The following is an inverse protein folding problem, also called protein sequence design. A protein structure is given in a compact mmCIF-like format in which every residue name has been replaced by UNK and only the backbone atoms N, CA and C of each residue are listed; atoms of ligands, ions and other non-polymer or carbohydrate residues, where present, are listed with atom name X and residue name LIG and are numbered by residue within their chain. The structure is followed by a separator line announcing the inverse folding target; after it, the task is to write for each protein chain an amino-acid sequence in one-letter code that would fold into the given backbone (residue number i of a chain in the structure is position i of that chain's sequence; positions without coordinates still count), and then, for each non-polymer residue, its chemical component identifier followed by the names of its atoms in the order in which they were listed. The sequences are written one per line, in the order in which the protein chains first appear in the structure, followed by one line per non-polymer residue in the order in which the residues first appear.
data_IF_533095800947
#
_entry.id   IF_533095800947
#
_cell.length_a   1.000
_cell.length_b   1.000
_cell.length_c   1.000
_cell.angle_alpha   90.00
_cell.angle_beta   90.00
_cell.angle_gamma   90.00
#
_symmetry.space_group_name_H-M   'P 1'
#
loop_
_entity.id
_entity.type
_entity.pdbx_description
1 polymer ?
#
# COMPACT_ATOMS: atom_id res chain seq x y z
N UNK A 1 -5.00 20.35 -23.56
CA UNK A 1 -4.63 22.38 -23.86
C UNK A 1 -4.47 22.82 -22.37
N UNK A 2 -3.74 24.05 -22.33
CA UNK A 2 -3.51 25.10 -21.37
C UNK A 2 -4.20 24.92 -20.26
N UNK A 3 -5.86 25.07 -20.83
CA UNK A 3 -7.05 25.54 -19.61
C UNK A 3 -7.31 23.91 -18.92
N UNK A 4 -7.34 22.64 -19.73
CA UNK A 4 -7.92 21.60 -19.20
C UNK A 4 -7.08 20.14 -19.32
N UNK A 5 -7.30 19.47 -17.97
CA UNK A 5 -6.32 18.62 -17.96
C UNK A 5 -7.58 17.26 -18.40
N UNK A 6 -7.28 16.42 -19.34
CA UNK A 6 -8.07 14.79 -19.36
C UNK A 6 -6.88 13.47 -18.76
N UNK A 7 -8.02 12.99 -17.96
CA UNK A 7 -7.48 11.56 -18.00
C UNK A 7 -8.17 10.46 -17.91
N UNK A 8 -7.68 9.88 -18.92
CA UNK A 8 -8.25 8.52 -19.94
C UNK A 8 -7.87 7.31 -18.89
N UNK A 9 -9.02 6.68 -18.56
CA UNK A 9 -9.04 4.88 -17.86
C UNK A 9 -9.43 4.33 -19.36
N UNK A 10 -9.69 4.52 -20.18
CA UNK A 10 -9.86 3.78 -21.45
C UNK A 10 -8.65 2.75 -21.67
N UNK A 11 -9.11 1.23 -21.68
CA UNK A 11 -8.38 0.16 -21.90
C UNK A 11 -8.01 -0.23 -20.52
N UNK A 12 -8.18 -0.21 -19.47
CA UNK A 12 -8.10 -0.46 -18.05
C UNK A 12 -9.34 -2.11 -18.07
N UNK A 13 -8.44 -2.82 -17.15
CA UNK A 13 -9.12 -4.34 -17.36
C UNK A 13 -10.56 -4.03 -16.46
N UNK A 14 -10.92 -4.83 -16.94
CA UNK A 14 -12.21 -5.74 -16.94
C UNK A 14 -12.38 -5.43 -15.07
N UNK A 15 -13.76 -5.38 -14.48
CA UNK A 15 -13.98 -5.34 -13.18
C UNK A 15 -13.62 -7.12 -12.83
N UNK A 16 -13.02 -7.17 -11.57
CA UNK A 16 -12.88 -8.87 -11.29
C UNK A 16 -13.82 -9.39 -9.99
N UNK A 17 -14.27 -10.69 -9.76
CA UNK A 17 -15.13 -11.14 -8.67
C UNK A 17 -14.44 -10.82 -7.32
N UNK A 18 -13.29 -10.32 -7.40
CA UNK A 18 -12.01 -10.09 -6.04
C UNK A 18 -11.89 -8.69 -5.91
N UNK A 19 -11.36 -8.73 -4.33
CA UNK A 19 -11.26 -7.26 -3.72
C UNK A 19 -10.31 -6.18 -4.49
N UNK A 20 -9.91 -6.63 -5.58
CA UNK A 20 -9.23 -5.62 -6.54
C UNK A 20 -9.68 -4.07 -7.04
N UNK A 21 -11.60 -4.23 -7.31
CA UNK A 21 -11.96 -3.20 -7.96
C UNK A 21 -12.16 -1.60 -7.25
N UNK A 22 -11.84 -1.02 -7.63
CA UNK A 22 -12.08 0.80 -6.96
C UNK A 22 -12.87 1.21 -7.20
N UNK A 23 -13.82 1.62 -6.07
CA UNK A 23 -15.14 2.26 -6.18
C UNK A 23 -15.11 3.77 -6.90
N UNK A 24 -15.94 4.60 -7.30
CA UNK A 24 -15.67 5.45 -8.30
C UNK A 24 -15.72 6.25 -7.06
N UNK A 25 -15.87 6.97 -6.01
CA UNK A 25 -15.39 7.54 -5.11
C UNK A 25 -13.47 7.27 -4.70
N UNK A 26 -13.22 5.91 -4.81
CA UNK A 26 -11.95 6.21 -4.05
C UNK A 26 -11.14 6.34 -5.44
N UNK A 27 -11.59 6.02 -6.97
CA UNK A 27 -10.57 6.07 -8.04
C UNK A 27 -10.55 7.90 -7.80
N UNK A 28 -11.82 8.41 -7.78
CA UNK A 28 -11.57 9.87 -7.99
C UNK A 28 -10.41 10.57 -6.67
N UNK A 29 -10.47 9.89 -5.45
CA UNK A 29 -9.45 10.55 -4.48
C UNK A 29 -8.34 10.09 -4.54
N UNK A 30 -7.69 8.86 -5.28
CA UNK A 30 -6.47 8.88 -5.70
C UNK A 30 -5.97 9.56 -6.74
N UNK A 31 -6.51 10.32 -7.90
CA UNK A 31 -6.44 10.94 -8.62
C UNK A 31 -5.95 12.36 -8.57
N UNK A 32 -7.30 12.67 -7.87
CA UNK A 32 -7.04 13.96 -6.90
C UNK A 32 -5.59 14.30 -5.70
N UNK A 33 -5.40 13.29 -4.79
CA UNK A 33 -4.69 13.06 -4.33
C UNK A 33 -3.36 12.77 -4.85
N UNK A 34 -2.90 12.21 -5.93
CA UNK A 34 -2.07 12.45 -7.02
C UNK A 34 -1.83 13.83 -7.18
N UNK A 35 -2.88 14.21 -8.45
CA UNK A 35 -2.81 15.34 -8.54
C UNK A 35 -2.46 16.57 -7.34
N UNK A 36 -2.71 16.71 -6.49
CA UNK A 36 -2.71 17.82 -4.93
C UNK A 36 -1.11 17.52 -4.51
N UNK A 37 -0.96 16.62 -4.84
CA UNK A 37 1.14 16.47 -4.57
C UNK A 37 1.98 16.75 -5.53
N UNK A 38 1.13 16.98 -6.37
CA UNK A 38 2.43 17.46 -7.91
C UNK A 38 1.91 19.64 -7.91
N UNK A 39 1.08 19.64 -7.27
CA UNK A 39 0.98 21.62 -7.75
C UNK A 39 1.47 22.40 -6.89
N UNK A 40 1.88 23.44 -6.93
CA UNK A 40 2.51 24.54 -5.92
C UNK A 40 1.77 24.23 -4.88
N UNK A 41 2.26 24.86 -3.35
CA UNK A 41 1.96 24.67 -2.33
C UNK A 41 0.94 25.80 -1.98
N UNK A 42 1.11 26.48 -2.94
CA UNK A 42 0.20 28.02 -2.40
C UNK A 42 -0.96 27.88 -3.48
N UNK A 43 -1.22 27.36 -3.96
CA UNK A 43 -2.87 26.62 -4.53
C UNK A 43 -3.44 25.85 -3.69
N UNK A 44 -4.76 26.11 -3.23
CA UNK A 44 -5.66 25.90 -2.57
C UNK A 44 -6.14 24.76 -2.67
N UNK A 45 -6.18 23.79 -2.09
CA UNK A 45 -6.30 22.30 -2.03
C UNK A 45 -8.26 21.94 -2.11
N UNK A 46 -9.11 22.64 -2.85
CA UNK A 46 -10.78 23.03 -2.93
C UNK A 46 -11.11 21.95 -3.96
N UNK A 47 -12.05 22.31 -4.55
CA UNK A 47 -13.46 21.73 -5.50
C UNK A 47 -12.86 22.51 -6.45
N UNK A 48 -12.40 24.06 -6.73
CA UNK A 48 -11.79 24.65 -7.89
C UNK A 48 -10.42 24.19 -8.16
N UNK A 49 -9.87 23.48 -7.70
CA UNK A 49 -8.42 23.19 -8.36
C UNK A 49 -8.85 21.82 -9.57
N UNK A 50 -9.90 20.96 -8.89
CA UNK A 50 -10.03 20.08 -9.79
C UNK A 50 -11.05 20.36 -10.98
N UNK A 51 -11.93 21.69 -10.78
CA UNK A 51 -12.92 22.09 -11.80
C UNK A 51 -11.94 21.85 -13.59
N UNK A 52 -10.93 21.90 -14.23
CA UNK A 52 -10.40 22.11 -15.20
C UNK A 52 -10.20 20.37 -15.23
N UNK A 53 -10.39 19.50 -14.19
CA UNK A 53 -10.46 18.16 -14.72
C UNK A 53 -11.05 17.25 -15.01
N UNK A 54 -10.99 16.64 -16.31
CA UNK A 54 -12.00 15.76 -16.53
C UNK A 54 -11.18 14.45 -16.84
N UNK A 55 -12.01 13.56 -16.19
CA UNK A 55 -11.83 12.16 -15.62
C UNK A 55 -12.75 11.13 -16.51
N UNK A 56 -12.32 10.33 -17.49
CA UNK A 56 -12.91 9.33 -18.23
C UNK A 56 -12.66 7.89 -17.41
N UNK A 57 -13.85 7.57 -16.94
CA UNK A 57 -14.07 5.84 -16.20
C UNK A 57 -14.58 5.02 -17.24
N UNK A 58 -14.14 4.04 -17.66
CA UNK A 58 -14.68 2.99 -18.62
C UNK A 58 -16.14 1.97 -17.21
N UNK A 59 -16.83 1.56 -17.93
CA UNK A 59 -17.93 0.86 -16.85
C UNK A 59 -17.56 -0.29 -16.98
N UNK A 60 -18.17 -0.78 -15.79
CA UNK A 60 -17.44 -2.39 -15.77
C UNK A 60 -16.50 -2.65 -15.49
N UNK A 61 -15.48 -1.44 -15.48
CA UNK A 61 -13.81 -2.07 -15.07
C UNK A 61 -13.52 -1.61 -13.83
N UNK A 62 -12.41 -2.41 -13.20
CA UNK A 62 -12.00 -2.24 -12.10
C UNK A 62 -11.49 -0.81 -11.42
N UNK A 63 -11.95 0.27 -12.38
CA UNK A 63 -11.70 1.62 -11.57
C UNK A 63 -13.29 2.13 -11.95
N UNK A 64 -14.22 1.73 -12.37
CA UNK A 64 -15.45 1.66 -12.72
C UNK A 64 -16.50 0.82 -12.33
N UNK A 65 -16.35 -0.31 -11.28
CA UNK A 65 -17.20 -1.67 -11.55
C UNK A 65 -18.53 -1.17 -11.34
N UNK A 66 -19.34 -2.19 -12.26
CA UNK A 66 -21.05 -1.83 -12.21
C UNK A 66 -21.35 -3.08 -10.10
N UNK A 67 -22.16 -2.73 -9.46
CA UNK A 67 -22.86 -3.35 -8.56
C UNK A 67 -22.97 -4.59 -8.60
N UNK A 68 -23.13 -5.79 -8.24
CA UNK A 68 -22.50 -5.70 -6.65
C UNK A 68 -21.01 -5.96 -6.49
N UNK A 69 -19.93 -5.65 -7.63
CA UNK A 69 -18.67 -6.07 -7.64
C UNK A 69 -18.04 -5.47 -6.14
N UNK A 70 -17.04 -6.27 -5.47
CA UNK A 70 -16.38 -5.86 -4.18
C UNK A 70 -15.58 -5.12 -4.37
N UNK A 71 -15.46 -4.14 -3.50
CA UNK A 71 -14.29 -2.86 -3.70
C UNK A 71 -14.02 -3.00 -2.14
N UNK A 72 -13.66 -4.11 -1.24
CA UNK A 72 -13.56 -4.12 0.30
C UNK A 72 -11.79 -3.77 -0.05
N UNK A 73 -11.18 -3.37 0.98
CA UNK A 73 -9.52 -2.88 0.70
C UNK A 73 -9.25 -1.55 -0.55
N UNK A 74 -10.64 -1.35 -1.45
CA UNK A 74 -9.78 -0.88 -2.64
C UNK A 74 -8.53 0.71 -2.35
N UNK A 75 -8.42 0.90 -1.07
CA UNK A 75 -7.29 2.09 -1.24
C UNK A 75 -5.99 1.54 -0.78
N UNK A 76 -6.13 0.10 -0.13
CA UNK A 76 -4.83 -0.37 -0.36
C UNK A 76 -4.51 -0.96 -1.47
N UNK A 77 -4.83 -1.65 -2.13
CA UNK A 77 -4.95 -2.15 -3.74
C UNK A 77 -4.98 -1.27 -4.69
N UNK A 78 -6.39 -1.08 -5.17
CA UNK A 78 -6.29 -0.46 -6.02
C UNK A 78 -5.88 1.09 -6.46
N UNK A 79 -6.17 1.67 -5.47
CA UNK A 79 -5.65 3.54 -5.02
C UNK A 79 -4.58 3.61 -5.63
N UNK A 80 -3.69 2.83 -4.72
CA UNK A 80 -2.05 3.20 -4.83
C UNK A 80 -1.79 3.01 -6.11
N UNK A 81 -1.80 1.61 -6.95
CA UNK A 81 -1.74 1.74 -8.07
C UNK A 81 -2.40 2.81 -9.42
N UNK A 82 -3.71 3.27 -9.17
CA UNK A 82 -4.82 4.49 -9.62
C UNK A 82 -3.67 5.66 -9.42
N UNK A 83 -3.12 5.73 -8.60
CA UNK A 83 -2.37 6.96 -8.40
C UNK A 83 -0.66 7.41 -8.60
N UNK A 84 -0.24 5.52 -8.56
CA UNK A 84 1.02 5.55 -9.41
C UNK A 84 0.77 5.71 -11.09
N UNK A 85 -0.60 5.42 -12.05
CA UNK A 85 -0.56 5.43 -13.08
C UNK A 85 -0.64 6.78 -13.70
N UNK A 86 -1.35 7.56 -12.44
CA UNK A 86 -1.70 9.26 -13.06
C UNK A 86 -0.54 9.67 -12.70
N UNK A 87 0.62 9.09 -11.83
CA UNK A 87 2.14 10.22 -11.27
C UNK A 87 2.54 9.54 -12.65
N UNK A 88 2.77 8.76 -12.99
CA UNK A 88 3.51 7.75 -14.46
C UNK A 88 3.14 8.85 -15.75
N UNK A 89 1.68 8.68 -15.76
CA UNK A 89 1.43 9.89 -17.29
C UNK A 89 1.61 11.09 -16.93
N UNK A 90 1.97 11.94 -15.87
CA UNK A 90 2.70 12.99 -15.71
C UNK A 90 3.62 13.61 -15.91
N UNK A 91 4.44 12.19 -14.97
CA UNK A 91 6.10 12.20 -15.19
C UNK A 91 6.65 13.15 -16.53
N UNK A 92 5.71 12.74 -18.08
CA UNK A 92 5.96 13.22 -19.01
C UNK A 92 6.30 14.51 -19.20
N UNK A 93 5.16 15.27 -18.53
CA UNK A 93 4.93 16.52 -18.80
C UNK A 93 5.89 17.50 -17.90
N UNK A 94 5.53 16.94 -16.51
CA UNK A 94 6.41 17.19 -15.05
C UNK A 94 6.92 16.94 -14.72
N UNK A 95 8.37 16.72 -15.25
CA UNK A 95 9.29 15.45 -14.67
C UNK A 95 10.21 16.00 -13.08
N UNK A 96 10.00 17.07 -12.58
CA UNK A 96 10.40 17.73 -11.74
C UNK A 96 9.51 17.70 -10.42
N UNK A 97 7.86 17.81 -10.34
CA UNK A 97 7.07 17.46 -9.73
C UNK A 97 6.65 16.20 -9.49
N UNK A 98 6.56 15.19 -10.59
CA UNK A 98 6.58 13.45 -10.35
C UNK A 98 7.19 12.90 -9.76
N UNK A 99 6.73 12.36 -8.41
CA UNK A 99 7.67 11.41 -7.82
C UNK A 99 6.69 9.75 -7.72
N UNK A 100 7.41 8.82 -7.42
CA UNK A 100 6.85 7.57 -7.32
C UNK A 100 6.15 7.32 -5.82
N UNK A 101 4.48 8.03 -6.23
CA UNK A 101 3.80 8.24 -5.08
C UNK A 101 3.48 6.50 -4.34
N UNK A 102 3.27 5.56 -4.89
CA UNK A 102 2.54 4.24 -4.46
C UNK A 102 4.14 3.47 -3.66
N UNK A 103 3.74 2.90 -2.60
CA UNK A 103 4.19 1.99 -2.10
C UNK A 103 4.15 0.59 -1.61
N UNK A 104 2.96 -0.03 -2.72
CA UNK A 104 2.55 -1.51 -2.57
C UNK A 104 2.33 -1.69 -0.88
N UNK A 105 1.62 -0.93 -0.40
CA UNK A 105 1.68 -0.73 1.18
C UNK A 105 0.17 -1.72 0.96
N UNK A 106 -0.08 -3.13 1.42
CA UNK A 106 -1.21 -3.94 1.43
C UNK A 106 -1.24 -3.83 3.27
N UNK A 107 -1.98 -4.55 3.61
CA UNK A 107 -2.12 -4.83 5.19
C UNK A 107 -1.74 -6.27 4.77
N UNK A 108 -0.26 -6.20 5.14
CA UNK A 108 0.42 -8.20 4.68
C UNK A 108 0.30 -9.37 5.86
N UNK A 109 -0.31 -8.34 6.99
CA UNK A 109 -1.03 -9.53 8.08
C UNK A 109 -1.69 -8.55 8.99
N UNK A 110 -3.10 -8.94 8.82
CA UNK A 110 -3.80 -8.94 10.13
C UNK A 110 -4.56 -10.12 10.72
N UNK A 111 -4.59 -10.09 12.10
CA UNK A 111 -4.44 -11.11 13.14
C UNK A 111 -5.59 -10.80 13.67
N UNK A 112 -6.46 -11.97 13.94
CA UNK A 112 -7.80 -11.48 14.84
C UNK A 112 -7.90 -12.96 15.50
N UNK A 113 -8.72 -12.89 16.74
CA UNK A 113 -8.95 -13.73 17.42
C UNK A 113 -9.57 -13.38 18.77
N UNK A 114 -9.58 -14.76 20.18
CA UNK A 114 -9.54 -13.85 21.44
C UNK A 114 -8.72 -13.78 22.54
N UNK A 115 -8.17 -12.42 22.99
CA UNK A 115 -7.52 -12.50 24.15
C UNK A 115 -7.31 -13.62 25.36
N UNK A 116 -6.65 -14.45 25.40
CA UNK A 116 -6.43 -15.47 26.15
C UNK A 116 -6.16 -14.35 28.14
N UNK A 117 -5.95 -13.42 27.61
CA UNK A 117 -5.57 -12.18 28.21
C UNK A 117 -6.86 -11.50 29.09
N UNK A 118 -8.18 -11.25 28.30
CA UNK A 118 -9.02 -10.20 28.74
C UNK A 118 -10.25 -11.17 28.44
N UNK A 119 -9.91 -12.30 27.36
CA UNK A 119 -11.42 -12.67 26.75
C UNK A 119 -12.47 -11.82 25.76
N UNK A 120 -11.84 -10.86 25.30
CA UNK A 120 -12.47 -10.38 24.60
C UNK A 120 -11.75 -10.63 23.10
N UNK A 121 -12.68 -10.36 21.94
CA UNK A 121 -12.39 -10.54 20.62
C UNK A 121 -11.55 -9.24 20.35
N UNK A 122 -10.63 -9.64 19.58
CA UNK A 122 -9.96 -8.78 19.06
C UNK A 122 -9.23 -8.72 17.39
N UNK A 123 -9.06 -7.46 17.06
CA UNK A 123 -8.45 -7.66 15.61
C UNK A 123 -7.41 -6.51 15.32
N UNK A 124 -6.00 -7.37 15.19
CA UNK A 124 -4.90 -6.31 14.85
C UNK A 124 -4.47 -6.08 13.37
N UNK A 125 -4.46 -5.06 13.21
CA UNK A 125 -4.04 -4.84 11.75
C UNK A 125 -2.40 -4.23 11.89
N UNK A 126 -1.80 -4.55 11.42
CA UNK A 126 0.23 -4.89 11.53
C UNK A 126 0.04 -4.27 10.56
N UNK A 127 -0.32 -3.47 9.64
CA UNK A 127 -0.17 -2.42 8.59
C UNK A 127 0.59 -1.24 9.34
N UNK A 128 0.92 -0.68 10.34
CA UNK A 128 1.75 0.45 10.85
C UNK A 128 2.87 -0.34 11.18
N UNK A 129 3.52 -1.84 11.11
CA UNK A 129 4.53 -2.00 11.88
C UNK A 129 5.36 -2.27 10.41
N UNK A 130 4.67 -2.68 9.40
CA UNK A 130 5.11 -3.03 7.95
C UNK A 130 5.45 -1.88 7.06
N UNK A 131 5.03 -0.60 7.30
CA UNK A 131 5.44 0.41 6.31
C UNK A 131 6.85 0.68 6.52
N UNK A 132 7.12 0.93 4.84
CA UNK A 132 8.77 0.99 4.63
C UNK A 132 8.64 2.77 4.80
N UNK A 133 9.91 3.38 3.97
CA UNK A 133 9.82 4.56 3.58
C UNK A 133 9.78 5.09 2.37
N UNK A 134 9.12 6.37 2.16
CA UNK A 134 8.56 7.26 1.50
C UNK A 134 9.81 6.69 0.28
N UNK A 135 9.30 7.13 -1.12
CA UNK A 135 9.75 6.82 -1.82
C UNK A 135 10.88 8.42 -2.54
N UNK A 136 11.93 8.22 -3.59
CA UNK A 136 12.36 9.33 -4.04
C UNK A 136 11.50 10.20 -4.53
N UNK A 137 12.02 11.80 -4.59
CA UNK A 137 11.38 12.74 -5.06
C UNK A 137 12.41 13.53 -6.06
N UNK A 138 12.34 14.68 -6.84
CA UNK A 138 13.37 15.03 -7.82
C UNK A 138 14.54 16.27 -6.79
N UNK A 139 15.51 15.85 -6.47
CA UNK A 139 16.56 16.55 -5.67
C UNK A 139 16.58 16.03 -4.24
N UNK A 140 15.75 14.54 -4.15
CA UNK A 140 16.07 13.89 -2.55
C UNK A 140 15.86 12.20 -2.58
N UNK A 141 16.87 11.55 -1.81
CA UNK A 141 16.47 10.39 -1.73
C UNK A 141 14.94 10.21 -0.71
N UNK A 142 14.87 9.05 -0.98
CA UNK A 142 13.38 8.52 -0.06
C UNK A 142 13.98 8.60 1.60
N UNK A 143 12.53 8.78 1.80
CA UNK A 143 13.30 8.66 3.26
C UNK A 143 11.69 8.94 4.53
N UNK A 144 12.27 8.72 5.48
CA UNK A 144 11.23 8.54 6.34
C UNK A 144 10.17 7.33 6.32
N UNK A 145 9.36 7.64 7.54
CA UNK A 145 8.21 6.34 8.14
C UNK A 145 6.69 6.39 6.96
N UNK A 146 6.59 6.99 6.22
CA UNK A 146 5.19 7.58 5.79
C UNK A 146 5.08 7.52 3.90
N UNK A 147 3.92 6.64 3.68
CA UNK A 147 4.07 6.95 2.77
C UNK A 147 3.03 8.61 2.36
N UNK A 148 2.87 9.26 1.10
CA UNK A 148 2.16 10.50 1.09
C UNK A 148 0.77 10.34 0.85
N UNK A 149 0.60 8.77 0.51
CA UNK A 149 -1.13 8.77 0.60
C UNK A 149 -1.79 8.34 1.84
N UNK A 150 -1.15 8.19 2.86
CA UNK A 150 -1.23 7.23 4.30
C UNK A 150 -1.31 8.49 5.16
N UNK A 151 -0.06 9.65 4.69
CA UNK A 151 -0.16 10.51 5.42
C UNK A 151 -0.15 10.65 7.54
N UNK A 152 0.75 11.29 8.03
CA UNK A 152 0.94 11.61 9.40
C UNK A 152 0.25 10.18 10.21
N UNK A 153 -0.05 9.10 9.29
CA UNK A 153 0.27 7.89 10.31
C UNK A 153 0.88 7.49 11.18
N UNK A 154 0.74 7.72 12.91
CA UNK A 154 1.96 7.52 14.03
C UNK A 154 1.66 5.48 13.95
N UNK A 155 2.71 5.25 14.03
CA UNK A 155 3.82 3.97 14.41
C UNK A 155 3.31 3.67 15.82
N UNK A 156 2.49 2.54 16.19
CA UNK A 156 2.72 1.89 17.46
C UNK A 156 4.33 1.47 17.49
N UNK A 157 4.96 1.66 18.68
CA UNK A 157 6.21 0.75 19.16
C UNK A 157 5.82 -0.86 19.28
N UNK A 158 6.60 -1.36 19.37
CA UNK A 158 6.70 -2.56 19.76
C UNK A 158 5.90 -3.53 21.14
N UNK A 159 6.70 -2.72 22.03
CA UNK A 159 6.23 -2.78 23.46
C UNK A 159 4.46 -2.34 23.45
N UNK A 160 4.34 -1.36 22.70
CA UNK A 160 2.71 -1.21 22.95
C UNK A 160 1.69 -2.28 22.17
N UNK A 161 2.39 -2.39 20.60
CA UNK A 161 1.44 -3.63 20.01
C UNK A 161 1.31 -4.75 20.94
N UNK A 162 2.45 -5.49 21.53
CA UNK A 162 2.86 -6.31 22.69
C UNK A 162 1.52 -6.14 23.43
N UNK A 163 1.27 -5.22 24.36
CA UNK A 163 0.68 -5.04 25.45
C UNK A 163 -1.03 -5.22 24.77
N UNK A 164 -1.33 -5.04 23.86
CA UNK A 164 -2.62 -5.02 23.46
C UNK A 164 -3.11 -6.05 22.91
N UNK A 165 -2.20 -6.52 22.34
CA UNK A 165 -2.44 -8.40 21.36
C UNK A 165 -1.54 -9.61 21.73
N UNK A 166 -2.26 -10.72 21.48
CA UNK A 166 -1.21 -11.57 21.87
C UNK A 166 -0.13 -12.17 20.94
N UNK A 167 0.76 -11.17 20.73
CA UNK A 167 1.81 -11.13 20.25
C UNK A 167 3.60 -10.87 20.57
N UNK A 168 4.23 -11.22 19.98
CA UNK A 168 5.31 -10.84 20.48
C UNK A 168 6.34 -10.30 19.16
N UNK A 169 6.39 -8.95 19.31
CA UNK A 169 7.26 -8.21 18.17
C UNK A 169 8.92 -8.81 18.15
N UNK A 170 9.36 -9.57 17.28
CA UNK A 170 10.26 -10.30 17.44
C UNK A 170 11.83 -9.20 16.92
N UNK A 171 11.14 -8.28 15.98
CA UNK A 171 12.03 -7.21 15.58
C UNK A 171 11.50 -6.46 14.38
N UNK A 172 11.79 -5.70 14.32
CA UNK A 172 11.52 -5.08 12.78
C UNK A 172 12.65 -4.04 11.97
N UNK A 173 12.94 -4.41 10.85
CA UNK A 173 14.40 -3.49 10.39
C UNK A 173 14.27 -3.18 9.06
N UNK A 174 15.22 -2.28 8.60
CA UNK A 174 15.61 -1.72 7.20
C UNK A 174 15.97 -3.05 6.27
N UNK A 175 14.86 -3.09 5.20
CA UNK A 175 15.44 -4.45 4.59
C UNK A 175 17.01 -3.55 3.59
N UNK A 176 18.45 -4.01 3.50
CA UNK A 176 19.28 -3.52 3.07
C UNK A 176 19.25 -3.79 1.42
N UNK A 177 19.29 -2.61 0.88
CA UNK A 177 19.22 -2.58 -1.03
C UNK A 177 17.56 -2.71 -1.83
N UNK A 178 16.50 -2.70 -0.68
CA UNK A 178 15.68 -2.97 -1.48
C UNK A 178 14.98 -1.27 -2.05
N UNK A 179 14.97 0.15 -1.73
CA UNK A 179 15.12 0.90 -2.23
C UNK A 179 15.62 0.75 -4.20
N UNK A 180 14.85 1.29 -4.70
CA UNK A 180 15.42 1.61 -6.51
C UNK A 180 16.69 1.78 -6.77
N UNK A 181 17.28 1.87 -7.58
CA UNK A 181 18.46 2.22 -7.33
C UNK A 181 18.15 3.79 -8.58
N UNK A 182 18.96 4.63 -8.11
CA UNK A 182 18.46 6.19 -9.16
C UNK A 182 19.23 7.10 -8.70
N UNK A 183 19.38 8.15 -9.70
CA UNK A 183 20.18 9.67 -9.05
C UNK A 183 19.73 9.83 -7.88
N UNK A 184 17.88 9.69 -7.62
CA UNK A 184 18.08 9.95 -5.80
C UNK A 184 17.29 8.28 -5.63
N UNK A 185 17.95 7.45 -4.81
CA UNK A 185 17.70 6.53 -4.41
C UNK A 185 16.22 6.47 -3.61
N UNK A 186 15.59 5.32 -3.90
CA UNK A 186 14.30 4.34 -3.35
C UNK A 186 14.14 4.59 -1.89
N UNK A 187 13.03 4.68 -1.46
CA UNK A 187 13.51 4.49 0.29
C UNK A 187 13.14 3.11 0.70
N UNK A 188 14.03 2.69 1.52
CA UNK A 188 13.69 1.23 2.30
C UNK A 188 12.62 0.75 2.46
N UNK A 189 12.40 -0.32 2.45
CA UNK A 189 11.56 -1.62 2.83
C UNK A 189 11.68 -1.70 4.06
N UNK A 190 10.56 -2.46 5.10
CA UNK A 190 10.67 -2.91 6.37
C UNK A 190 10.86 -4.47 6.13
N UNK A 191 10.95 -4.54 6.97
CA UNK A 191 10.49 -6.25 7.53
C UNK A 191 10.69 -6.48 8.99
N UNK A 192 8.88 -6.84 9.38
CA UNK A 192 8.75 -7.30 10.48
C UNK A 192 8.26 -8.48 10.94
N UNK A 193 8.92 -8.83 11.93
CA UNK A 193 8.34 -10.27 12.10
C UNK A 193 7.82 -10.60 13.77
N UNK A 194 6.94 -11.16 13.58
CA UNK A 194 6.20 -11.43 14.83
C UNK A 194 5.97 -12.75 15.35
N UNK A 195 5.76 -13.04 16.25
CA UNK A 195 5.37 -14.59 17.06
C UNK A 195 4.29 -14.56 17.76
N UNK A 196 3.21 -15.16 17.17
CA UNK A 196 2.23 -16.12 17.67
C UNK A 196 1.96 -16.23 19.36
N UNK A 197 1.41 -15.78 20.41
CA UNK A 197 1.32 -15.97 21.49
C UNK A 197 0.02 -17.17 22.33
N UNK A 198 -0.62 -16.67 20.93
CA UNK A 198 -2.07 -17.86 21.10
C UNK A 198 -3.06 -17.88 19.96
N UNK A 199 -3.59 -18.79 20.06
CA UNK A 199 -3.74 -19.28 18.56
C UNK A 199 -4.88 -18.39 18.36
N UNK A 200 -4.66 -18.15 16.48
CA UNK A 200 -5.11 -16.97 15.85
C UNK A 200 -5.58 -17.16 14.58
N UNK A 201 -6.20 -16.27 14.15
CA UNK A 201 -6.40 -16.53 12.17
C UNK A 201 -5.58 -15.44 11.60
N UNK A 202 -4.78 -15.43 10.45
CA UNK A 202 -4.58 -14.33 10.03
C UNK A 202 -5.20 -14.17 8.67
N UNK A 203 -5.81 -12.75 8.04
CA UNK A 203 -5.46 -12.71 6.98
C UNK A 203 -4.49 -12.16 6.56
N UNK A 204 -4.12 -11.73 4.91
CA UNK A 204 -3.17 -11.18 4.32
C UNK A 204 -3.81 -10.47 3.17
N UNK A 205 -3.52 -9.06 2.92
CA UNK A 205 -4.01 -8.23 1.77
C UNK A 205 -2.36 -7.78 0.81
N UNK A 206 -1.73 -9.34 0.44
CA UNK A 206 -0.22 -8.88 -0.04
C UNK A 206 -0.55 -8.22 -1.46
N UNK A 207 0.27 -7.28 -1.89
CA UNK A 207 0.38 -6.65 -3.12
C UNK A 207 1.46 -6.49 -3.19
N UNK A 208 2.46 -6.34 -5.06
CA UNK A 208 3.66 -5.98 -4.69
C UNK A 208 4.65 -6.97 -4.88
N UNK A 209 4.42 -8.24 -4.44
CA UNK A 209 4.71 -9.81 -4.74
C UNK A 209 4.93 -10.19 -6.20
N UNK A 210 4.43 -9.65 -7.00
CA UNK A 210 5.29 -9.74 -8.46
C UNK A 210 5.22 -8.21 -9.49
N UNK A 211 4.83 -7.53 -9.08
CA UNK A 211 5.20 -6.31 -9.45
C UNK A 211 5.65 -5.11 -8.33
N UNK A 212 7.20 -4.49 -8.85
CA UNK A 212 7.69 -3.96 -7.46
C UNK A 212 7.12 -2.65 -7.71
N UNK A 213 7.58 -1.96 -6.72
CA UNK A 213 7.83 -0.10 -6.92
C UNK A 213 8.72 0.10 -8.32
N UNK A 214 7.92 0.98 -9.26
CA UNK A 214 8.42 1.19 -10.44
C UNK A 214 9.55 2.29 -10.14
N UNK A 215 11.05 2.60 -11.23
CA UNK A 215 11.56 3.42 -10.52
C UNK A 215 11.10 4.68 -11.56
N UNK A 216 11.14 6.04 -11.58
CA UNK A 216 10.48 7.36 -12.58
C UNK A 216 11.96 7.75 -13.46
N UNK A 217 11.69 8.24 -14.18
CA UNK A 217 12.77 8.96 -15.51
C UNK A 217 14.12 8.07 -15.14
N UNK A 218 13.84 6.72 -15.64
CA UNK A 218 15.41 5.84 -16.19
C UNK A 218 15.65 5.53 -14.67
N UNK A 219 15.15 5.75 -13.58
CA UNK A 219 15.67 4.98 -11.69
C UNK A 219 15.37 3.50 -12.26
N UNK A 220 15.65 2.93 -12.11
CA UNK A 220 15.54 1.03 -11.14
C UNK A 220 14.70 1.05 -10.47
N UNK A 221 13.86 -0.30 -10.34
CA UNK A 221 12.69 -0.69 -9.88
C UNK A 221 13.28 -1.35 -8.43
N UNK A 222 12.09 -1.25 -7.56
CA UNK A 222 12.29 -1.37 -6.15
C UNK A 222 12.48 -2.88 -5.81
N UNK A 223 12.47 -3.61 -4.69
CA UNK A 223 12.29 -4.54 -4.08
C UNK A 223 10.66 -4.99 -4.16
N UNK A 224 10.26 -6.48 -4.60
CA UNK A 224 9.05 -6.88 -4.47
C UNK A 224 8.72 -7.10 -2.67
N UNK A 225 7.51 -7.13 -2.69
CA UNK A 225 7.14 -7.74 -1.21
C UNK A 225 7.08 -9.06 -0.76
N UNK A 226 7.57 -9.48 0.21
CA UNK A 226 7.28 -10.77 0.74
C UNK A 226 6.11 -11.18 1.88
N UNK A 227 5.60 -11.96 2.36
CA UNK A 227 5.35 -12.35 3.39
C UNK A 227 5.16 -14.05 3.44
N UNK A 228 5.58 -14.16 4.94
CA UNK A 228 5.89 -15.62 4.83
C UNK A 228 4.88 -15.72 6.26
N UNK A 229 4.23 -16.96 6.29
CA UNK A 229 3.50 -17.47 7.73
C UNK A 229 3.70 -18.67 7.66
N UNK A 230 4.03 -19.01 9.42
CA UNK A 230 4.90 -20.12 9.89
C UNK A 230 5.97 -20.46 9.37
N UNK A 231 6.81 -19.34 9.98
CA UNK A 231 8.36 -19.22 9.13
C UNK A 231 9.26 -20.40 10.09
N UNK A 232 10.12 -20.63 9.44
CA UNK A 232 10.77 -21.38 10.16
C UNK A 232 10.46 -23.03 10.57
N UNK A 233 9.10 -23.82 9.82
CA UNK A 233 8.55 -25.15 10.33
C UNK A 233 8.20 -25.69 9.17
N UNK A 234 7.92 -26.80 9.20
CA UNK A 234 7.41 -27.50 8.22
C UNK A 234 5.97 -27.30 7.37
N UNK A 235 5.34 -26.43 8.20
CA UNK A 235 3.97 -25.73 7.54
C UNK A 235 4.48 -24.11 7.28
N UNK A 236 5.66 -24.02 6.80
CA UNK A 236 5.69 -22.38 6.46
C UNK A 236 4.73 -22.08 4.59
N UNK A 237 4.50 -21.06 4.50
CA UNK A 237 3.74 -21.05 3.56
C UNK A 237 4.38 -19.12 3.18
N UNK A 238 4.69 -18.82 1.95
CA UNK A 238 4.89 -17.97 0.96
C UNK A 238 3.80 -17.55 0.51
N UNK A 239 2.68 -16.03 1.21
CA UNK A 239 2.05 -15.79 0.51
C UNK A 239 2.20 -14.86 -0.63
N UNK A 240 1.63 -15.51 -1.63
CA UNK A 240 1.63 -14.97 -2.87
C UNK A 240 0.63 -14.12 -3.74
N UNK A 241 -0.34 -14.18 -2.82
CA UNK A 241 -1.86 -13.83 -2.89
C UNK A 241 -2.37 -13.54 -1.72
N UNK A 242 -3.63 -12.70 -1.96
CA UNK A 242 -4.40 -12.65 -0.58
C UNK A 242 -4.73 -13.74 0.23
N UNK A 243 -4.69 -14.31 1.22
CA UNK A 243 -5.46 -15.34 1.68
C UNK A 243 -6.43 -14.88 3.11
N UNK A 244 -7.33 -15.43 2.94
CA UNK A 244 -8.13 -15.66 4.43
C UNK A 244 -8.05 -16.54 5.47
N UNK A 245 -8.69 -16.17 6.65
CA UNK A 245 -8.59 -17.34 7.73
C UNK A 245 -7.89 -18.62 7.83
N UNK A 246 -6.27 -18.18 7.64
CA UNK A 246 -4.83 -18.51 7.99
C UNK A 246 -4.66 -18.80 9.20
N UNK A 247 -4.99 -20.68 9.71
CA UNK A 247 -4.89 -20.39 11.28
C UNK A 247 -3.12 -20.29 11.39
N UNK A 248 -2.74 -20.04 12.74
CA UNK A 248 -1.77 -19.89 13.26
C UNK A 248 -1.68 -20.39 14.94
N UNK A 249 -1.00 -21.25 14.94
CA UNK A 249 -0.94 -21.64 16.48
C UNK A 249 -0.11 -20.98 17.62
N UNK A 250 -0.14 -20.65 18.56
CA UNK A 250 1.08 -20.39 19.45
C UNK A 250 2.17 -20.94 19.36
N UNK A 251 2.89 -20.00 19.25
CA UNK A 251 4.65 -20.49 18.84
C UNK A 251 5.02 -19.81 16.92
N UNK A 252 3.86 -19.81 16.18
CA UNK A 252 3.82 -19.65 14.99
C UNK A 252 4.57 -18.27 14.81
N UNK A 253 5.34 -18.04 13.69
CA UNK A 253 6.23 -16.66 13.22
C UNK A 253 5.92 -16.36 11.88
N UNK A 254 5.10 -14.90 11.90
CA UNK A 254 4.86 -14.23 10.80
C UNK A 254 6.30 -13.54 10.17
N UNK A 255 6.65 -13.26 9.44
CA UNK A 255 7.36 -12.32 8.62
C UNK A 255 6.14 -11.63 7.41
N UNK A 256 6.68 -10.30 7.17
CA UNK A 256 5.97 -9.14 6.37
C UNK A 256 7.03 -7.87 6.36
#
# INVERSE_FOLDING_TARGET
SGESLEIDFTGSASQTPGFINSSIPNTYSYIFLTLSSMIDDSIPRNEGLFRPVEVKLPQGSVVNPNPPAPCTACTLHAGGEIGEAVAFALEKAIPKMAYVQNVKLGMPVVTYGTNPYTGEFYVDQNVMMSAGWCNAAYGVDGWGALPPFFGAMTMATGELHDMNFPVLTMGREFITDSGGPGKWRGGLGTSTKIKALAPMFAHTYVIGTKYPMRGFSGGMDGSTNRVVLREGTAGEQVVEKTAFESPLSSGDITLA
#
